data_IF_382147457406
#
_entry.id   IF_382147457406
#
_cell.length_a   1.000
_cell.length_b   1.000
_cell.length_c   1.000
_cell.angle_alpha   90.00
_cell.angle_beta   90.00
_cell.angle_gamma   90.00
#
_symmetry.space_group_name_H-M   'P 1'
#
loop_
_entity.id
_entity.type
_entity.pdbx_description
1 polymer ?
#
# COMPACT_ATOMS: atom_id res chain seq x y z
N UNK A 1 -0.53 6.23 -17.87
CA UNK A 1 -0.08 7.44 -16.87
C UNK A 1 1.43 7.45 -17.10
N UNK A 2 1.74 8.85 -16.98
CA UNK A 2 3.08 8.87 -16.95
C UNK A 2 3.80 9.14 -16.01
N UNK A 3 5.02 8.89 -15.19
CA UNK A 3 5.91 9.10 -14.47
C UNK A 3 7.24 9.29 -14.51
N UNK A 4 7.46 9.48 -16.14
CA UNK A 4 8.93 9.48 -16.07
C UNK A 4 9.54 10.73 -15.12
N UNK A 5 10.60 10.31 -14.54
CA UNK A 5 11.59 11.28 -13.90
C UNK A 5 10.70 11.25 -12.25
N UNK A 6 9.66 10.21 -12.10
CA UNK A 6 9.36 10.20 -10.82
C UNK A 6 10.09 9.20 -10.11
N UNK A 7 10.30 8.99 -8.77
CA UNK A 7 10.66 8.15 -7.73
C UNK A 7 9.11 7.30 -6.96
N UNK A 8 8.85 6.33 -6.88
CA UNK A 8 8.54 5.63 -6.33
C UNK A 8 8.73 4.60 -5.14
N UNK A 9 8.42 5.00 -4.10
CA UNK A 9 8.64 3.78 -3.03
C UNK A 9 7.51 3.14 -2.36
N UNK A 10 7.44 1.50 -2.49
CA UNK A 10 6.48 0.98 -2.47
C UNK A 10 6.84 -0.25 -0.86
N UNK A 11 6.08 -0.19 -0.29
CA UNK A 11 6.38 -1.19 0.56
C UNK A 11 5.58 -2.33 0.83
N UNK A 12 6.30 -3.76 0.74
CA UNK A 12 5.95 -5.02 0.48
C UNK A 12 5.55 -5.43 -0.52
N UNK A 13 6.25 -4.77 -2.00
CA UNK A 13 6.41 -4.70 -2.72
C UNK A 13 6.68 -6.03 -3.71
N UNK A 14 6.91 -7.01 -3.03
CA UNK A 14 7.97 -8.27 -3.83
C UNK A 14 6.54 -9.23 -4.16
N UNK A 15 5.26 -9.01 -3.74
CA UNK A 15 4.41 -10.10 -4.35
C UNK A 15 2.51 -9.34 -4.43
N UNK A 16 1.78 -10.26 -4.91
CA UNK A 16 0.32 -9.44 -4.72
C UNK A 16 -0.10 -8.29 -5.29
N UNK A 17 -0.89 -7.42 -4.48
CA UNK A 17 -0.97 -6.10 -5.09
C UNK A 17 0.12 -5.57 -5.11
N UNK A 18 1.24 -5.29 -4.14
CA UNK A 18 2.83 -4.59 -4.02
C UNK A 18 3.08 -4.64 -5.15
N UNK A 19 3.31 -6.16 -5.64
CA UNK A 19 4.22 -6.32 -7.22
C UNK A 19 3.21 -5.78 -7.83
N UNK A 20 2.21 -5.85 -7.60
CA UNK A 20 1.29 -5.38 -9.04
C UNK A 20 1.38 -3.57 -9.27
N UNK A 21 1.29 -2.91 -8.17
CA UNK A 21 1.97 -2.15 -8.30
C UNK A 21 2.84 -1.11 -8.37
N UNK A 22 4.02 -2.14 -8.08
CA UNK A 22 5.15 -1.70 -9.00
C UNK A 22 5.66 -1.48 -10.16
N UNK A 23 4.82 -2.69 -10.74
CA UNK A 23 4.94 -2.56 -12.04
C UNK A 23 4.11 -2.18 -13.25
N UNK A 24 2.86 -1.14 -12.26
CA UNK A 24 2.19 -0.69 -13.06
C UNK A 24 2.78 1.09 -12.92
N UNK A 25 3.08 1.51 -11.63
CA UNK A 25 4.23 2.38 -11.93
C UNK A 25 5.34 2.56 -12.54
N UNK A 26 6.01 1.59 -13.43
CA UNK A 26 7.38 1.48 -13.70
C UNK A 26 6.68 1.18 -15.31
N UNK A 27 6.08 0.80 -15.51
CA UNK A 27 5.11 0.92 -16.65
C UNK A 27 4.75 2.44 -17.32
N UNK A 28 4.37 3.31 -16.56
CA UNK A 28 4.48 4.66 -16.24
C UNK A 28 5.70 5.64 -16.61
N UNK A 29 7.10 4.78 -16.15
CA UNK A 29 8.15 5.56 -16.41
C UNK A 29 8.58 5.64 -14.81
N UNK A 30 8.04 5.54 -14.14
CA UNK A 30 8.93 5.78 -12.45
C UNK A 30 9.85 4.58 -12.37
N UNK A 31 11.11 5.47 -11.63
CA UNK A 31 11.96 4.60 -10.88
C UNK A 31 11.16 3.87 -9.91
N UNK A 32 11.62 2.66 -9.38
CA UNK A 32 10.64 1.97 -8.19
C UNK A 32 11.56 1.75 -6.89
N UNK A 33 11.98 2.02 -6.00
CA UNK A 33 12.56 1.42 -4.68
C UNK A 33 11.00 0.68 -4.18
N UNK A 34 11.39 -0.25 -3.71
CA UNK A 34 10.66 -1.90 -2.90
C UNK A 34 11.39 -2.19 -1.79
N UNK A 35 10.33 -2.51 -0.89
CA UNK A 35 10.74 -2.78 0.43
C UNK A 35 10.15 -4.18 0.71
N UNK A 36 10.90 -5.54 0.96
CA UNK A 36 10.24 -6.48 1.40
C UNK A 36 10.60 -7.40 2.74
N UNK A 37 9.79 -8.12 3.67
CA UNK A 37 10.17 -8.84 4.88
C UNK A 37 11.12 -9.83 5.09
N UNK A 38 10.68 -10.53 4.06
CA UNK A 38 11.42 -11.79 4.24
C UNK A 38 11.66 -12.77 2.69
N UNK A 39 10.70 -12.62 1.29
CA UNK A 39 11.26 -13.33 0.72
C UNK A 39 12.04 -12.18 -0.75
N UNK A 40 13.05 -12.00 -0.35
CA UNK A 40 14.06 -11.46 -1.04
C UNK A 40 13.75 -12.18 -2.40
N UNK A 41 14.13 -13.37 -3.29
CA UNK A 41 14.52 -13.62 -4.71
C UNK A 41 12.57 -13.03 -4.79
N UNK A 42 10.93 -12.85 -4.37
CA UNK A 42 10.56 -12.71 -5.02
C UNK A 42 10.54 -11.04 -5.29
N UNK A 43 11.53 -10.57 -4.71
CA UNK A 43 11.38 -8.96 -4.52
C UNK A 43 12.52 -8.50 -5.58
N UNK A 44 13.52 -9.44 -6.17
CA UNK A 44 14.58 -9.87 -7.21
C UNK A 44 13.67 -9.59 -8.46
N UNK A 45 13.11 -10.77 -8.66
CA UNK A 45 11.64 -10.92 -9.04
C UNK A 45 11.23 -9.98 -9.71
N UNK A 46 10.65 -9.52 -8.80
CA UNK A 46 9.53 -7.82 -9.37
C UNK A 46 10.27 -6.55 -9.96
N UNK A 47 12.07 -6.63 -9.06
CA UNK A 47 12.93 -5.71 -9.96
C UNK A 47 13.13 -6.16 -11.14
N UNK A 48 13.67 -7.21 -11.45
CA UNK A 48 13.65 -7.64 -12.89
C UNK A 48 12.55 -7.37 -13.61
N UNK A 49 11.26 -8.02 -13.25
CA UNK A 49 10.22 -7.46 -13.77
C UNK A 49 9.75 -5.84 -14.04
N UNK A 50 10.26 -4.68 -13.23
CA UNK A 50 10.23 -3.13 -13.59
C UNK A 50 11.20 -3.10 -14.69
N UNK A 51 12.61 -3.58 -14.32
CA UNK A 51 13.60 -3.45 -15.28
C UNK A 51 13.27 -3.45 -17.12
N UNK A 52 12.57 -4.92 -16.90
CA UNK A 52 11.93 -5.45 -18.39
C UNK A 52 11.16 -4.29 -18.67
N UNK A 53 10.57 -3.60 -17.86
CA UNK A 53 9.74 -2.24 -18.37
C UNK A 53 10.50 -1.45 -18.91
N UNK A 54 11.93 -1.01 -18.72
CA UNK A 54 12.51 0.17 -18.68
C UNK A 54 12.50 1.14 -17.33
N UNK A 55 11.91 0.63 -16.63
CA UNK A 55 12.69 1.90 -15.53
C UNK A 55 13.57 1.13 -14.78
N UNK A 56 14.36 1.82 -13.57
CA UNK A 56 15.37 1.52 -12.96
C UNK A 56 14.28 0.49 -12.00
N UNK A 57 15.27 0.02 -10.84
CA UNK A 57 14.44 -0.39 -9.91
C UNK A 57 14.97 -1.15 -8.70
N UNK A 58 14.76 -1.40 -8.00
CA UNK A 58 15.81 -1.57 -6.90
C UNK A 58 14.69 -2.53 -5.26
N UNK A 59 15.68 -3.66 -4.96
CA UNK A 59 14.69 -3.61 -3.45
C UNK A 59 15.38 -3.77 -2.41
N UNK A 60 14.62 -3.57 -0.95
CA UNK A 60 15.85 -3.59 0.30
C UNK A 60 14.95 -3.98 1.48
N UNK A 61 15.54 -5.09 1.85
CA UNK A 61 14.76 -5.74 3.21
C UNK A 61 14.58 -4.50 3.75
N UNK A 62 13.08 -4.32 4.52
CA UNK A 62 12.89 -3.81 5.48
C UNK A 62 11.32 -3.73 6.22
N UNK A 63 11.62 -4.24 7.78
CA UNK A 63 10.61 -4.30 8.58
C UNK A 63 9.98 -2.92 9.11
N UNK A 64 9.30 -2.40 8.00
CA UNK A 64 8.03 -1.03 7.94
C UNK A 64 8.08 -0.64 9.88
N UNK A 65 7.73 -1.56 11.01
CA UNK A 65 7.62 -1.62 12.16
C UNK A 65 8.93 -0.77 12.92
N UNK A 66 10.05 -1.10 11.94
CA UNK A 66 11.29 -0.46 12.74
C UNK A 66 11.59 1.30 12.36
N UNK A 67 11.58 2.02 13.00
CA UNK A 67 11.63 3.28 12.65
C UNK A 67 13.24 3.60 11.75
N UNK A 68 14.56 2.99 12.29
CA UNK A 68 15.68 2.89 11.75
C UNK A 68 15.46 2.24 10.11
N UNK A 69 15.04 0.85 10.09
CA UNK A 69 15.03 0.66 8.66
C UNK A 69 14.51 1.30 7.71
N UNK A 70 13.10 1.85 8.11
CA UNK A 70 12.18 2.69 7.19
C UNK A 70 13.33 4.24 6.95
N UNK A 71 13.73 4.78 8.07
CA UNK A 71 14.68 5.88 7.94
C UNK A 71 15.97 5.09 6.70
N UNK A 72 16.31 3.75 6.35
CA UNK A 72 17.63 3.25 5.68
C UNK A 72 16.74 2.96 4.51
N UNK A 73 15.58 2.68 4.16
CA UNK A 73 14.78 2.88 3.03
C UNK A 73 15.20 3.82 2.27
N UNK A 74 14.39 5.16 3.01
CA UNK A 74 14.41 6.08 2.16
C UNK A 74 15.40 6.70 2.08
N UNK A 75 16.08 6.77 3.12
CA UNK A 75 17.83 7.73 2.67
C UNK A 75 18.40 6.52 1.15
N UNK A 76 18.34 5.47 1.08
CA UNK A 76 18.69 4.42 0.12
C UNK A 76 17.86 4.89 -1.31
N UNK A 77 16.45 5.35 -1.15
CA UNK A 77 15.77 5.36 -2.28
C UNK A 77 16.39 7.31 -2.98
N UNK A 78 16.15 7.86 -2.12
CA UNK A 78 17.11 9.00 -2.56
C UNK A 78 18.72 9.23 -2.88
N UNK A 79 19.66 8.54 -2.25
CA UNK A 79 21.12 7.84 -2.57
C UNK A 79 20.75 7.82 -4.26
N UNK A 80 19.84 6.65 -4.58
CA UNK A 80 20.17 5.62 -5.75
C UNK A 80 19.00 6.62 -6.91
N UNK A 81 18.05 6.99 -6.46
CA UNK A 81 17.07 7.86 -7.63
C UNK A 81 16.60 9.09 -7.38
N UNK A 82 17.74 10.02 -6.38
CA UNK A 82 17.67 11.67 -5.89
C UNK A 82 16.61 12.21 -5.45
N UNK A 83 15.54 11.54 -5.15
CA UNK A 83 14.26 12.14 -4.74
C UNK A 83 13.49 10.94 -4.35
N UNK A 84 12.10 11.08 -3.86
CA UNK A 84 10.71 10.14 -3.28
C UNK A 84 10.15 11.39 -3.93
N UNK A 85 9.38 10.87 -4.99
CA UNK A 85 7.79 11.39 -5.07
C UNK A 85 6.86 10.67 -5.15
N UNK A 86 6.57 9.15 -4.80
CA UNK A 86 5.47 8.84 -4.37
C UNK A 86 5.83 8.11 -3.28
N UNK A 87 4.69 7.59 -2.75
CA UNK A 87 4.82 6.55 -1.33
C UNK A 87 3.60 5.97 -1.60
N UNK A 88 3.80 4.63 -1.77
CA UNK A 88 2.46 3.34 -1.29
C UNK A 88 3.48 2.41 0.03
N UNK A 89 2.22 2.77 0.74
CA UNK A 89 1.79 2.05 2.13
C UNK A 89 1.30 0.52 1.48
N UNK A 90 1.88 -0.31 1.09
CA UNK A 90 1.31 -1.54 0.73
C UNK A 90 1.28 -2.93 1.96
N UNK A 91 2.41 -2.31 2.39
CA UNK A 91 2.90 -3.69 3.58
C UNK A 91 2.47 -3.81 4.62
N UNK A 92 1.08 -4.83 4.87
CA UNK A 92 0.65 -5.51 5.87
C UNK A 92 0.23 -7.10 6.23
N UNK A 93 -0.08 -7.42 7.18
CA UNK A 93 -0.41 -8.88 8.01
C UNK A 93 -1.76 -9.11 8.29
N UNK A 94 -2.43 -9.89 8.38
CA UNK A 94 -3.15 -10.21 9.45
C UNK A 94 -2.59 -11.18 10.44
N UNK A 95 -3.65 -11.34 11.41
CA UNK A 95 -3.48 -12.14 12.35
C UNK A 95 -4.92 -12.29 12.94
N UNK A 96 -6.12 -13.24 12.06
CA UNK A 96 -7.00 -13.34 12.61
C UNK A 96 -7.68 -13.66 13.63
N UNK A 97 -8.49 -13.92 14.44
CA UNK A 97 -9.03 -14.65 15.60
C UNK A 97 -10.20 -13.85 16.22
N UNK A 98 -10.99 -14.49 17.12
CA UNK A 98 -12.50 -13.98 17.94
C UNK A 98 -11.41 -12.87 19.17
N UNK A 99 -12.32 -12.15 19.26
CA UNK A 99 -12.08 -10.98 20.14
C UNK A 99 -11.26 -12.12 21.90
N UNK A 100 -12.42 -12.72 21.72
CA UNK A 100 -12.40 -13.35 23.06
C UNK A 100 -11.14 -14.35 23.23
N UNK A 101 -10.33 -14.79 22.46
CA UNK A 101 -9.00 -15.79 22.10
C UNK A 101 -8.27 -14.92 21.42
N UNK A 102 -8.15 -13.50 21.18
CA UNK A 102 -6.86 -13.29 20.30
C UNK A 102 -6.11 -12.47 21.36
N UNK A 103 -4.45 -13.19 20.86
CA UNK A 103 -3.66 -12.51 21.95
C UNK A 103 -3.37 -11.55 21.56
N UNK A 104 -2.55 -10.46 22.25
CA UNK A 104 -1.93 -9.33 22.41
C UNK A 104 -0.82 -9.35 21.37
N UNK A 105 -0.37 -10.42 21.32
CA UNK A 105 0.66 -10.54 20.15
C UNK A 105 0.52 -10.10 18.91
N UNK A 106 -0.87 -10.94 18.57
CA UNK A 106 -1.64 -11.02 17.22
C UNK A 106 -1.98 -9.56 17.06
N UNK A 107 -2.52 -8.81 17.97
CA UNK A 107 -2.98 -7.72 17.58
C UNK A 107 -1.61 -6.72 17.31
N UNK A 108 -0.37 -6.25 18.41
CA UNK A 108 0.73 -5.93 18.50
C UNK A 108 1.32 -5.89 17.26
N UNK A 109 1.48 -7.05 16.70
CA UNK A 109 2.02 -7.05 15.22
C UNK A 109 1.17 -6.56 14.28
N UNK A 110 0.07 -6.64 14.16
CA UNK A 110 -0.73 -6.04 12.94
C UNK A 110 -0.69 -4.38 13.43
N UNK A 111 -1.21 -3.68 14.56
CA UNK A 111 -0.82 -2.68 14.47
C UNK A 111 0.16 -2.56 14.17
N UNK A 112 1.76 -2.67 14.46
CA UNK A 112 2.92 -2.01 14.18
C UNK A 112 3.25 -2.62 12.91
N UNK A 113 2.79 -3.58 12.40
CA UNK A 113 3.12 -3.42 10.65
C UNK A 113 2.24 -2.17 9.97
N UNK A 114 1.28 -2.80 9.85
CA UNK A 114 -0.41 -1.96 9.19
C UNK A 114 -0.87 -0.59 9.28
N UNK A 115 -0.05 0.09 10.69
CA UNK A 115 -0.35 0.86 11.27
C UNK A 115 0.57 1.75 11.57
N UNK A 116 1.71 1.50 12.44
CA UNK A 116 2.66 2.50 12.55
C UNK A 116 3.53 2.21 11.86
N UNK A 117 3.80 1.00 11.05
CA UNK A 117 4.49 1.22 9.64
C UNK A 117 4.32 2.29 8.39
N UNK A 118 3.04 2.00 8.41
CA UNK A 118 2.52 3.36 7.60
C UNK A 118 2.79 4.96 8.06
N UNK A 119 2.65 4.69 9.59
CA UNK A 119 2.90 6.61 10.32
C UNK A 119 4.45 6.49 10.05
N UNK A 120 5.47 5.59 10.41
CA UNK A 120 6.53 5.80 10.02
C UNK A 120 7.36 6.15 8.71
N UNK A 121 6.91 5.48 7.41
CA UNK A 121 7.14 5.95 6.17
C UNK A 121 6.84 6.98 5.76
N UNK A 122 5.59 7.38 6.18
CA UNK A 122 4.94 9.24 6.12
C UNK A 122 5.96 10.04 6.82
N UNK A 123 6.01 9.68 7.34
CA UNK A 123 6.42 10.90 8.78
C UNK A 123 8.70 10.85 7.80
N UNK A 124 8.86 9.98 7.61
CA UNK A 124 10.58 9.87 6.95
C UNK A 124 10.11 10.26 5.42
N UNK A 125 8.92 10.20 4.68
CA UNK A 125 9.29 10.76 3.63
C UNK A 125 8.60 12.34 3.23
N UNK A 126 7.98 12.52 4.61
CA UNK A 126 7.14 14.01 4.11
C UNK A 126 7.85 15.40 4.50
N UNK A 127 9.16 15.67 5.25
CA UNK A 127 10.08 16.74 4.89
C UNK A 127 10.28 16.88 3.79
N UNK A 128 10.82 15.96 2.77
CA UNK A 128 11.45 15.94 1.54
C UNK A 128 10.36 16.14 0.97
N UNK A 129 9.15 15.30 0.69
CA UNK A 129 7.99 16.05 0.16
C UNK A 129 7.46 17.60 0.35
N UNK A 130 7.24 17.92 1.14
CA UNK A 130 7.36 19.64 1.66
C UNK A 130 7.94 20.83 0.82
N UNK A 131 9.67 19.46 1.10
CA UNK A 131 10.84 21.15 0.37
C UNK A 131 10.55 20.83 -1.01
N UNK A 132 10.08 19.55 -1.77
CA UNK A 132 9.93 19.52 -3.08
C UNK A 132 8.92 20.58 -3.74
N UNK A 133 7.68 20.39 -2.59
CA UNK A 133 6.63 20.81 -3.00
C UNK A 133 5.49 20.14 -3.68
N UNK A 134 6.07 18.74 -4.03
CA UNK A 134 5.67 17.78 -4.86
C UNK A 134 5.48 16.17 -3.83
N UNK A 135 4.65 15.57 -3.90
CA UNK A 135 4.39 14.08 -3.02
C UNK A 135 3.02 13.32 -3.43
N UNK A 136 3.12 12.08 -3.60
CA UNK A 136 1.74 11.60 -3.45
C UNK A 136 1.77 10.30 -3.12
N UNK A 137 0.79 10.26 -1.69
CA UNK A 137 1.17 9.33 -0.93
C UNK A 137 0.03 8.56 -0.86
N UNK A 138 -0.37 7.09 -1.66
CA UNK A 138 -1.09 6.07 -1.39
C UNK A 138 -1.04 5.26 -0.50
N UNK A 139 -1.90 5.47 0.40
CA UNK A 139 -2.17 4.41 1.71
C UNK A 139 -3.09 2.64 1.26
N UNK A 140 -2.88 1.87 1.61
CA UNK A 140 -3.54 0.99 1.42
C UNK A 140 -4.32 0.49 2.52
N UNK A 141 -5.58 0.52 3.25
CA UNK A 141 -6.73 0.36 3.64
C UNK A 141 -7.35 -1.01 3.19
N UNK A 142 -8.37 -1.11 3.52
CA UNK A 142 -9.30 -2.53 3.14
C UNK A 142 -10.70 -2.13 2.81
N UNK A 143 -11.59 -2.63 3.04
CA UNK A 143 -13.15 -2.67 3.30
C UNK A 143 -13.34 -3.21 4.62
N UNK A 144 -12.65 -3.72 5.11
CA UNK A 144 -12.42 -4.47 6.53
C UNK A 144 -11.75 -3.28 7.14
N UNK A 145 -11.36 -2.04 7.35
CA UNK A 145 -11.22 -0.72 7.74
C UNK A 145 -12.48 0.33 7.46
N UNK A 146 -13.34 -0.23 6.36
CA UNK A 146 -14.44 0.66 6.29
C UNK A 146 -16.12 -0.13 7.44
N UNK A 147 -16.05 -0.94 7.49
CA UNK A 147 -17.36 -2.06 7.68
C UNK A 147 -16.84 -3.19 9.03
N UNK A 148 -15.81 -3.03 9.22
CA UNK A 148 -15.42 -4.13 10.00
C UNK A 148 -15.71 -5.70 9.91
N UNK A 149 -14.98 -6.66 10.10
CA UNK A 149 -14.98 -7.84 9.73
C UNK A 149 -15.15 -8.87 10.96
N UNK A 150 -15.68 -10.07 11.29
CA UNK A 150 -15.61 -10.72 12.24
C UNK A 150 -14.55 -11.47 12.36
N UNK A 151 -13.83 -11.93 13.77
CA UNK A 151 -12.46 -12.47 13.81
C UNK A 151 -11.45 -11.30 13.36
N UNK A 152 -11.69 -10.33 12.68
CA UNK A 152 -10.60 -9.33 12.56
C UNK A 152 -10.59 -8.05 13.36
N UNK A 153 -10.64 -8.10 14.12
CA UNK A 153 -10.87 -6.77 15.29
C UNK A 153 -9.46 -5.60 14.99
N UNK A 154 -8.18 -6.86 15.39
CA UNK A 154 -6.75 -5.78 14.99
C UNK A 154 -6.50 -5.68 13.99
N UNK A 155 -7.23 -6.16 12.70
CA UNK A 155 -7.17 -5.51 10.86
C UNK A 155 -7.47 -4.35 11.39
N UNK A 156 -9.27 -4.45 11.27
CA UNK A 156 -10.19 -3.62 11.47
C UNK A 156 -9.37 -2.09 11.79
N UNK A 157 -8.94 -2.37 13.16
CA UNK A 157 -8.79 -1.09 13.98
C UNK A 157 -7.10 -0.74 12.77
N UNK A 158 -6.47 -1.52 12.54
CA UNK A 158 -5.45 -0.92 11.63
C UNK A 158 -5.57 -0.42 10.45
N UNK A 159 -6.38 -0.68 9.72
CA UNK A 159 -6.86 -0.21 8.32
C UNK A 159 -7.74 0.90 8.80
N UNK A 160 -8.84 1.09 9.47
CA UNK A 160 -9.34 2.01 10.15
C UNK A 160 -8.54 3.43 10.21
N UNK A 161 -7.56 3.33 11.41
CA UNK A 161 -6.36 4.14 11.42
C UNK A 161 -5.55 4.58 10.55
N UNK A 162 -5.40 3.83 9.44
CA UNK A 162 -4.94 4.52 8.16
C UNK A 162 -5.58 5.25 7.55
N UNK A 163 -6.76 5.02 7.30
CA UNK A 163 -7.97 5.97 7.13
C UNK A 163 -7.79 7.50 7.35
N UNK A 164 -7.66 7.14 9.28
CA UNK A 164 -7.84 8.52 9.93
C UNK A 164 -6.41 9.26 9.23
N UNK A 165 -5.14 8.61 9.42
CA UNK A 165 -4.01 9.26 9.46
C UNK A 165 -4.27 9.68 7.89
N UNK A 166 -4.91 8.82 6.64
CA UNK A 166 -4.83 9.42 5.57
C UNK A 166 -5.54 10.96 5.12
N UNK A 167 -6.48 11.08 6.12
CA UNK A 167 -7.31 12.59 6.44
C UNK A 167 -6.35 13.71 6.89
N UNK A 168 -5.70 12.87 8.29
CA UNK A 168 -5.16 14.30 8.99
C UNK A 168 -4.02 14.73 8.05
N UNK A 169 -2.83 14.12 7.52
CA UNK A 169 -2.06 14.41 6.91
C UNK A 169 -2.20 14.81 5.68
N UNK A 170 -3.29 14.47 4.74
CA UNK A 170 -3.83 15.54 4.15
C UNK A 170 -4.02 17.23 4.11
N UNK A 171 -4.79 16.94 5.31
CA UNK A 171 -4.55 18.43 5.73
C UNK A 171 -3.63 19.50 6.28
N UNK A 172 -1.93 18.47 6.51
CA UNK A 172 -1.23 19.01 7.17
C UNK A 172 -0.28 19.15 5.72
N UNK A 173 -0.72 18.63 4.66
CA UNK A 173 0.38 18.72 3.87
C UNK A 173 -0.26 19.46 2.20
N UNK A 174 -1.43 19.49 2.15
CA UNK A 174 -2.35 19.76 0.92
C UNK A 174 -1.22 21.44 0.52
N UNK A 175 -1.44 22.27 1.57
CA UNK A 175 -0.42 23.76 1.15
C UNK A 175 1.15 23.35 0.37
N UNK A 176 1.28 22.41 0.54
CA UNK A 176 2.84 21.96 0.00
C UNK A 176 2.59 21.13 -1.01
N UNK A 177 1.45 20.93 -1.96
CA UNK A 177 1.52 20.46 -3.19
C UNK A 177 1.64 18.82 -2.48
N UNK A 178 1.24 18.41 -1.89
CA UNK A 178 1.60 16.99 -1.66
C UNK A 178 0.04 16.85 -1.55
N UNK A 179 -0.32 15.58 -2.07
CA UNK A 179 -1.50 14.66 -2.29
C UNK A 179 -1.64 13.41 -0.96
N UNK A 180 -2.43 12.63 -0.30
CA UNK A 180 -2.09 11.73 0.49
C UNK A 180 -3.96 11.17 0.64
N UNK A 181 -4.15 10.30 -0.43
CA UNK A 181 -5.51 9.14 -0.23
C UNK A 181 -5.14 7.75 0.04
N UNK A 182 -6.12 7.08 0.58
CA UNK A 182 -6.08 5.91 0.44
C UNK A 182 -6.89 4.95 -0.69
N UNK A 183 -6.88 3.87 -1.04
CA UNK A 183 -7.20 2.80 -1.39
C UNK A 183 -7.74 1.66 -0.68
N UNK A 184 -9.11 0.97 -0.54
CA UNK A 184 -9.61 0.32 0.28
C UNK A 184 -10.14 -0.90 -0.85
N UNK A 185 -9.04 -1.93 -1.08
CA UNK A 185 -9.84 -3.18 -2.06
C UNK A 185 -10.35 -4.10 -1.16
N UNK A 186 -11.68 -4.81 -1.77
CA UNK A 186 -11.76 -5.46 -1.32
C UNK A 186 -11.24 -7.06 -1.45
N UNK A 187 -12.11 -8.36 -1.77
CA UNK A 187 -11.55 -9.35 -1.90
C UNK A 187 -10.78 -9.41 -3.23
N UNK A 188 -9.11 -9.33 -3.30
CA UNK A 188 -8.89 -9.45 -4.68
C UNK A 188 -7.65 -10.95 -4.72
N UNK A 189 -7.99 -11.35 -5.76
CA UNK A 189 -7.26 -12.66 -5.99
C UNK A 189 -5.54 -12.66 -6.23
N UNK A 190 -5.00 -13.25 -4.78
CA UNK A 190 -3.87 -12.73 -4.92
C UNK A 190 -3.51 -14.43 -4.09
N UNK A 191 -1.92 -14.68 -3.12
CA UNK A 191 -1.80 -15.79 -2.73
C UNK A 191 -2.18 -15.95 -1.31
N UNK A 192 -3.03 -14.34 -1.21
CA UNK A 192 -3.49 -14.58 0.35
C UNK A 192 -5.11 -15.14 0.44
N UNK A 193 -5.55 -14.76 -0.63
CA UNK A 193 -6.90 -15.12 -0.63
C UNK A 193 -6.86 -16.48 -1.70
N UNK A 194 -5.82 -16.71 -2.45
CA UNK A 194 -6.19 -18.42 -2.52
C UNK A 194 -5.46 -19.35 -1.61
N UNK A 195 -5.36 -18.84 -0.78
CA UNK A 195 -4.96 -20.12 0.98
C UNK A 195 -6.00 -20.60 1.11
N UNK A 196 -7.74 -19.60 1.09
CA UNK A 196 -8.52 -19.73 1.58
C UNK A 196 -8.96 -21.26 1.46
N UNK A 197 -9.69 -21.98 1.87
CA UNK A 197 -10.47 -22.89 1.58
C UNK A 197 -11.60 -22.45 -0.06
N UNK A 198 -12.03 -23.58 -0.58
CA UNK A 198 -12.61 -23.71 -1.68
C UNK A 198 -14.27 -23.01 -1.33
N UNK A 199 -14.33 -23.31 0.03
CA UNK A 199 -15.89 -23.56 0.78
C UNK A 199 -15.99 -21.77 1.08
N UNK A 200 -14.96 -21.38 1.70
CA UNK A 200 -14.77 -20.14 1.77
C UNK A 200 -14.67 -18.69 0.56
N UNK A 201 -14.13 -19.20 -0.49
CA UNK A 201 -14.45 -18.71 -1.50
C UNK A 201 -15.58 -18.45 -2.22
N UNK A 202 -16.28 -19.40 -2.49
CA UNK A 202 -17.45 -19.74 -2.78
C UNK A 202 -18.55 -19.06 -1.79
N UNK A 203 -18.53 -18.96 -0.49
CA UNK A 203 -19.52 -18.21 0.02
C UNK A 203 -19.00 -16.40 -0.02
N UNK A 204 -17.92 -16.39 -0.36
CA UNK A 204 -17.42 -14.84 -0.60
C UNK A 204 -18.11 -14.16 -1.83
N UNK A 205 -18.23 -15.07 -2.90
CA UNK A 205 -19.27 -14.83 -4.47
C UNK A 205 -19.76 -14.06 -4.29
N UNK A 206 -20.93 -14.26 -3.72
CA UNK A 206 -21.90 -13.69 -3.30
C UNK A 206 -22.40 -12.68 -2.93
N UNK A 207 -21.17 -12.34 -1.98
CA UNK A 207 -21.29 -10.86 -1.16
C UNK A 207 -20.79 -9.39 -1.89
N UNK A 208 -20.16 -10.18 -3.06
CA UNK A 208 -19.80 -9.06 -4.10
C UNK A 208 -20.83 -8.93 -5.32
N UNK A 209 -21.31 -7.61 -5.44
CA UNK A 209 -21.98 -7.61 -6.07
C UNK A 209 -21.51 -7.43 -7.83
N UNK A 210 -20.12 -7.77 -8.06
CA UNK A 210 -19.43 -7.74 -9.25
C UNK A 210 -19.50 -9.21 -9.67
N UNK A 211 -19.60 -10.07 -8.78
CA UNK A 211 -19.77 -11.69 -8.47
C UNK A 211 -18.44 -12.24 -9.30
N UNK A 212 -17.21 -11.93 -8.87
CA UNK A 212 -15.50 -12.26 -8.95
C UNK A 212 -15.10 -11.41 -8.28
N UNK A 213 -13.81 -11.49 -7.68
CA UNK A 213 -12.48 -11.34 -6.79
C UNK A 213 -12.00 -10.42 -7.80
N UNK A 214 -11.98 -9.37 -7.38
CA UNK A 214 -10.90 -8.03 -8.25
C UNK A 214 -9.47 -8.80 -8.30
N UNK A 215 -8.52 -7.97 -9.56
CA UNK A 215 -7.52 -8.66 -10.12
C UNK A 215 -6.20 -7.32 -8.98
N UNK A 216 -5.19 -8.27 -8.90
CA UNK A 216 -4.76 -7.16 -8.07
C UNK A 216 -3.44 -5.47 -8.98
N UNK A 217 -4.30 -6.01 -9.96
CA UNK A 217 -3.62 -5.00 -11.30
C UNK A 217 -4.49 -3.50 -11.20
N UNK A 218 -6.04 -4.13 -10.71
CA UNK A 218 -7.37 -3.31 -10.95
C UNK A 218 -7.36 -1.97 -9.37
N UNK A 219 -6.34 -3.27 -8.66
CA UNK A 219 -5.81 -2.13 -7.71
C UNK A 219 -4.49 -1.42 -7.81
N UNK A 220 -3.45 -1.74 -8.72
CA UNK A 220 -2.59 -0.97 -8.86
C UNK A 220 -2.78 0.18 -10.05
N UNK A 221 -3.79 0.16 -10.56
CA UNK A 221 -4.31 0.96 -11.52
C UNK A 221 -4.81 2.12 -10.84
N UNK A 222 -5.59 1.90 -9.83
CA UNK A 222 -6.62 2.85 -8.83
C UNK A 222 -5.25 3.31 -8.01
N UNK A 223 -4.32 2.94 -7.54
CA UNK A 223 -3.15 3.28 -7.33
C UNK A 223 -2.38 4.46 -7.77
N UNK A 224 -2.24 4.00 -8.92
CA UNK A 224 -1.39 4.72 -9.90
C UNK A 224 -1.96 5.92 -10.72
N UNK A 225 -3.48 5.93 -10.57
CA UNK A 225 -4.54 7.16 -10.56
C UNK A 225 -4.39 8.64 -10.03
N UNK A 226 -4.37 8.42 -8.44
CA UNK A 226 -4.29 8.05 -7.18
C UNK A 226 -2.62 9.19 -7.27
N UNK A 227 -1.53 8.33 -7.46
CA UNK A 227 -0.08 9.14 -7.31
C UNK A 227 0.05 9.65 -8.38
N UNK A 228 -1.04 9.75 -9.84
CA UNK A 228 -0.38 11.13 -10.97
C UNK A 228 -1.52 12.18 -10.69
N UNK A 229 -0.52 13.04 -11.33
CA UNK A 229 -0.71 14.39 -11.62
C UNK A 229 -2.54 14.70 -12.14
N UNK A 230 -3.24 13.27 -12.76
CA UNK A 230 -4.19 13.91 -12.99
C UNK A 230 -5.75 14.29 -11.69
N UNK A 231 -4.93 13.46 -10.70
CA UNK A 231 -5.38 13.42 -9.05
C UNK A 231 -4.98 14.05 -8.61
N UNK A 232 -4.08 15.51 -9.07
CA UNK A 232 -3.26 16.64 -8.21
C UNK A 232 -4.58 17.51 -7.20
N UNK A 233 -5.77 17.18 -7.79
CA UNK A 233 -7.06 17.94 -6.74
C UNK A 233 -7.71 17.11 -5.32
N UNK A 234 -7.12 15.51 -6.07
CA UNK A 234 -8.40 14.64 -4.95
C UNK A 234 -6.77 14.40 -3.61
N UNK A 235 -7.35 14.82 -2.58
CA UNK A 235 -6.80 14.39 -1.79
C UNK A 235 -7.53 14.15 -0.12
N UNK A 236 -7.13 13.48 0.80
CA UNK A 236 -7.93 12.91 1.71
C UNK A 236 -8.94 12.30 1.92
N UNK A 237 -9.40 11.48 0.69
CA UNK A 237 -9.75 10.55 0.04
C UNK A 237 -9.65 8.92 0.08
N UNK A 238 -10.97 8.19 0.36
CA UNK A 238 -10.94 7.07 0.07
C UNK A 238 -11.57 6.10 -1.10
N UNK A 239 -10.63 5.63 -1.72
CA UNK A 239 -11.64 4.95 -3.16
C UNK A 239 -11.36 3.58 -2.76
N UNK A 240 -12.89 2.82 -2.77
CA UNK A 240 -12.86 1.90 -2.52
C UNK A 240 -12.82 0.97 -4.26
N UNK A 241 -12.00 -0.35 -3.55
CA UNK A 241 -11.76 -1.12 -5.30
C UNK A 241 -11.77 -2.27 -4.98
N UNK A 242 -13.68 -2.50 -5.07
CA UNK A 242 -14.48 -4.04 -4.03
C UNK A 242 -15.09 -4.49 -4.68
N UNK A 243 -15.80 -4.25 -6.14
CA UNK A 243 -16.93 -4.59 -6.61
C UNK A 243 -18.35 -4.70 -6.27
N UNK A 244 -18.13 -3.63 -5.37
CA UNK A 244 -19.41 -2.80 -4.86
C UNK A 244 -19.61 -3.36 -2.84
N UNK A 245 -18.96 -4.26 -2.89
CA UNK A 245 -18.82 -4.38 -1.53
C UNK A 245 -19.23 -3.45 -0.56
N UNK A 246 -18.86 -2.31 -0.53
CA UNK A 246 -18.81 -1.47 0.25
C UNK A 246 -19.99 -0.16 -0.10
N UNK A 247 -20.93 -0.49 -0.74
CA UNK A 247 -22.69 0.20 -1.22
C UNK A 247 -23.14 0.04 0.07
#
# INVERSE_FOLDING_TARGET
MNFTGKTAVVTGGSRGIGRAICLELARGGANVMLCYAGNEQAALDTVAACEALGAKAAAMRCDVSKTDEVKALVDAALQQFGAVHILVNNAGITRDGLLMTMKEDAWDQVLDTNLKGAFLTMKAVARTMMKQRYGRIVNLSSVVGLHGNAGQVNYAASKAGVIGMTKSLAKELASRGVTVNAVAPGFIDTDMTAALPQAARDALLPTIPAQRLGAAEEVAQAVAFLASDQAAYITGQVLAVDGGMSM
#
